data_IF_446052022349
#
_entry.id   IF_446052022349
#
_cell.length_a   1.000
_cell.length_b   1.000
_cell.length_c   1.000
_cell.angle_alpha   90.00
_cell.angle_beta   90.00
_cell.angle_gamma   90.00
#
_symmetry.space_group_name_H-M   'P 1'
#
loop_
_entity.id
_entity.type
_entity.pdbx_description
1 polymer ?
#
# COMPACT_ATOMS: atom_id res chain seq x y z
N UNK A 1 -2.47 20.99 12.95
CA UNK A 1 -1.83 19.93 12.16
C UNK A 1 -2.92 19.35 11.24
N UNK A 2 -3.08 19.50 10.05
CA UNK A 2 -4.23 19.11 8.64
C UNK A 2 -4.56 17.75 9.32
N UNK A 3 -6.01 17.47 9.43
CA UNK A 3 -6.24 16.20 9.93
C UNK A 3 -5.19 14.93 9.08
N UNK A 4 -4.86 14.23 9.76
CA UNK A 4 -3.75 13.17 8.99
C UNK A 4 -4.99 11.91 8.38
N UNK A 5 -6.49 11.98 8.55
CA UNK A 5 -7.43 10.91 8.59
C UNK A 5 -7.44 11.26 6.89
N UNK A 6 -6.70 11.81 6.23
CA UNK A 6 -6.98 11.85 4.47
C UNK A 6 -5.86 11.38 4.26
N UNK A 7 -4.70 11.53 4.43
CA UNK A 7 -3.16 11.37 4.12
C UNK A 7 -3.44 9.54 3.75
N UNK A 8 -2.67 9.01 2.61
CA UNK A 8 -2.61 7.66 2.28
C UNK A 8 -1.31 7.33 2.53
N UNK A 9 -0.78 6.56 3.37
CA UNK A 9 0.20 5.83 3.63
C UNK A 9 1.09 4.68 3.20
N UNK A 10 2.09 4.31 3.16
CA UNK A 10 2.84 2.81 2.91
C UNK A 10 4.08 2.67 3.56
N UNK A 11 4.34 1.58 3.45
CA UNK A 11 5.28 0.69 4.22
C UNK A 11 6.12 -0.32 3.77
N UNK A 12 7.07 -0.75 4.10
CA UNK A 12 8.34 -2.07 3.65
C UNK A 12 7.83 -3.13 4.88
N UNK A 13 6.77 -3.61 4.35
CA UNK A 13 6.45 -5.01 5.58
C UNK A 13 7.36 -6.36 5.26
N UNK A 14 8.09 -6.80 4.38
CA UNK A 14 9.23 -7.88 3.99
C UNK A 14 10.69 -7.59 4.79
N UNK A 15 10.85 -6.53 6.03
CA UNK A 15 12.06 -5.94 6.37
C UNK A 15 13.15 -5.94 5.36
N UNK A 16 14.30 -5.42 5.73
CA UNK A 16 15.30 -4.89 4.62
C UNK A 16 15.89 -5.91 3.85
N UNK A 17 15.99 -5.13 2.41
CA UNK A 17 16.60 -5.75 1.84
C UNK A 17 18.21 -6.42 2.07
N UNK A 18 18.57 -7.83 1.56
CA UNK A 18 18.38 -8.57 1.02
C UNK A 18 17.05 -9.22 1.15
N UNK A 19 16.17 -9.43 0.24
CA UNK A 19 14.78 -9.97 0.40
C UNK A 19 14.49 -11.00 -0.94
N UNK A 20 13.70 -12.29 -0.85
CA UNK A 20 13.54 -12.98 -2.01
C UNK A 20 12.10 -11.92 -2.73
N UNK A 21 11.22 -11.62 -2.03
CA UNK A 21 10.75 -10.49 -2.34
C UNK A 21 9.88 -9.47 -1.23
N UNK A 22 9.38 -8.67 -2.10
CA UNK A 22 9.28 -7.47 -1.15
C UNK A 22 7.82 -7.18 -1.19
N UNK A 23 7.16 -6.97 0.09
CA UNK A 23 5.86 -6.90 0.59
C UNK A 23 5.49 -5.32 0.86
N UNK A 24 5.21 -4.58 0.51
CA UNK A 24 4.42 -3.09 0.76
C UNK A 24 3.22 -3.18 0.86
N UNK A 25 2.85 -2.39 2.13
CA UNK A 25 1.87 -2.13 3.03
C UNK A 25 1.26 -0.99 2.34
N UNK A 26 -0.48 -0.57 1.65
CA UNK A 26 -0.40 1.08 1.88
C UNK A 26 -2.27 0.81 2.62
N UNK A 27 -2.29 2.30 2.87
CA UNK A 27 -3.30 2.29 3.95
C UNK A 27 -3.59 3.62 3.93
N UNK A 28 -5.01 3.62 3.64
CA UNK A 28 -5.68 5.57 3.48
C UNK A 28 -6.83 5.28 2.42
N UNK A 29 -7.33 6.87 2.24
CA UNK A 29 -8.55 6.22 1.52
C UNK A 29 -8.44 6.31 0.08
N UNK A 30 -6.97 6.76 -0.52
CA UNK A 30 -6.59 6.18 -1.77
C UNK A 30 -5.64 4.81 -2.16
N UNK A 31 -5.67 3.43 -1.03
CA UNK A 31 -4.92 2.82 -0.95
C UNK A 31 -5.46 1.77 -2.00
N UNK A 32 -7.02 2.14 -2.31
CA UNK A 32 -7.68 0.72 -3.47
C UNK A 32 -7.14 1.48 -4.93
N UNK A 33 -7.00 3.03 -5.18
CA UNK A 33 -6.78 3.43 -6.53
C UNK A 33 -5.36 2.84 -6.39
N UNK A 34 -4.52 3.60 -5.91
CA UNK A 34 -2.59 2.57 -5.44
C UNK A 34 -2.64 1.61 -6.42
N UNK A 35 -3.42 0.41 -5.29
CA UNK A 35 -2.89 -0.45 -5.53
C UNK A 35 -3.44 -1.07 -7.65
N UNK A 36 -5.00 -0.42 -8.08
CA UNK A 36 -4.97 -0.65 -9.22
C UNK A 36 -4.23 0.41 -10.30
N UNK A 37 -3.79 1.26 -9.98
CA UNK A 37 -2.77 1.98 -10.78
C UNK A 37 -1.34 0.90 -10.97
N UNK A 38 -1.41 0.33 -9.87
CA UNK A 38 0.42 -0.19 -10.19
C UNK A 38 -0.11 -1.49 -10.20
N UNK A 39 -0.91 -2.25 -9.58
CA UNK A 39 -1.05 -3.63 -10.19
C UNK A 39 -2.36 -3.67 -10.95
N UNK A 40 -2.34 -4.71 -12.25
CA UNK A 40 -3.23 -4.40 -13.77
C UNK A 40 -4.38 -4.95 -12.66
N UNK A 41 -4.32 -6.27 -11.70
CA UNK A 41 -5.46 -6.79 -11.27
C UNK A 41 -5.44 -6.45 -9.86
N UNK A 42 -6.75 -6.03 -9.36
CA UNK A 42 -6.47 -6.10 -7.31
C UNK A 42 -7.50 -7.57 -7.31
N UNK A 43 -7.22 -8.17 -6.36
CA UNK A 43 -8.44 -9.22 -6.03
C UNK A 43 -9.27 -8.40 -5.28
N UNK A 44 -10.74 -9.06 -5.28
CA UNK A 44 -11.61 -8.48 -4.75
C UNK A 44 -11.24 -8.63 -2.55
N UNK A 45 -11.61 -7.90 -2.11
CA UNK A 45 -11.71 -7.68 -0.62
C UNK A 45 -11.95 -9.16 -0.07
N UNK A 46 -11.46 -9.81 1.33
CA UNK A 46 -11.99 -10.62 1.82
C UNK A 46 -12.10 -10.61 3.40
#
# INVERSE_FOLDING_TARGET
MPDRFDDTIYALSSGAPPAGIAVIRVSGPQAGFALEALARRVPTPR
#
